data_IF_748451909146
#
_entry.id   IF_748451909146
#
_cell.length_a   1.000
_cell.length_b   1.000
_cell.length_c   1.000
_cell.angle_alpha   90.00
_cell.angle_beta   90.00
_cell.angle_gamma   90.00
#
_symmetry.space_group_name_H-M   'P 1'
#
loop_
_entity.id
_entity.type
_entity.pdbx_description
1 polymer ?
#
# COMPACT_ATOMS: atom_id res chain seq x y z
N UNK A 1 6.59 -6.21 7.15
CA UNK A 1 7.90 -6.46 5.60
C UNK A 1 7.04 -7.90 5.22
N UNK A 2 7.27 -8.80 6.49
CA UNK A 2 7.05 -10.19 6.29
C UNK A 2 5.39 -10.19 5.57
N UNK A 3 4.19 -9.83 6.46
CA UNK A 3 3.28 -9.58 6.14
C UNK A 3 2.65 -8.89 4.16
N UNK A 4 3.82 -8.09 3.63
CA UNK A 4 3.82 -7.34 2.65
C UNK A 4 4.46 -8.47 1.68
N UNK A 5 5.42 -9.26 1.76
CA UNK A 5 5.72 -10.55 0.70
C UNK A 5 5.10 -11.35 1.36
N UNK A 6 4.09 -11.97 1.84
CA UNK A 6 3.00 -12.87 2.11
C UNK A 6 2.09 -12.22 1.33
N UNK A 7 1.52 -11.09 1.38
CA UNK A 7 0.26 -10.67 0.49
C UNK A 7 1.37 -11.01 -1.15
N UNK A 8 1.76 -10.47 -1.51
CA UNK A 8 2.83 -10.01 -2.98
C UNK A 8 2.72 -11.46 -3.36
N UNK A 9 3.06 -12.63 -2.30
CA UNK A 9 2.65 -14.09 -2.95
C UNK A 9 1.63 -14.66 -2.85
N UNK A 10 0.93 -13.87 -2.66
CA UNK A 10 -0.52 -14.49 -2.40
C UNK A 10 -1.10 -13.73 -3.48
N UNK A 11 -1.12 -12.57 -4.10
CA UNK A 11 -1.43 -11.93 -5.32
C UNK A 11 -1.08 -12.20 -6.60
N UNK A 12 0.24 -13.23 -6.46
CA UNK A 12 0.96 -13.68 -7.70
C UNK A 12 1.88 -12.44 -7.98
N UNK A 13 2.05 -11.30 -7.41
CA UNK A 13 3.06 -10.61 -7.43
C UNK A 13 4.18 -10.71 -7.06
N UNK A 14 5.20 -11.73 -6.71
CA UNK A 14 6.14 -11.96 -5.82
C UNK A 14 5.93 -13.68 -5.87
N UNK A 15 7.61 -14.37 -6.33
CA UNK A 15 8.03 -15.62 -6.53
C UNK A 15 8.40 -15.94 -4.68
N UNK A 16 7.92 -16.62 -4.11
CA UNK A 16 8.43 -17.19 -2.50
C UNK A 16 9.20 -18.21 -2.62
N UNK A 17 10.50 -18.51 -1.72
CA UNK A 17 10.96 -17.52 -0.36
C UNK A 17 11.56 -16.59 -1.54
N UNK A 18 11.71 -15.14 -1.24
CA UNK A 18 12.52 -14.20 -1.76
C UNK A 18 13.97 -14.19 -1.48
N UNK A 19 14.66 -14.34 -2.70
CA UNK A 19 15.92 -14.29 -2.16
C UNK A 19 17.02 -12.82 -2.51
N UNK A 20 17.87 -12.88 -1.39
CA UNK A 20 18.19 -11.07 -2.06
C UNK A 20 19.51 -11.39 -2.52
N UNK A 21 19.73 -10.61 -3.96
CA UNK A 21 20.83 -10.98 -4.20
C UNK A 21 21.84 -9.11 -3.31
N UNK A 22 23.21 -9.35 -4.28
CA UNK A 22 24.00 -8.24 -3.37
C UNK A 22 23.71 -6.84 -4.11
N UNK A 23 22.97 -6.78 -4.93
CA UNK A 23 22.20 -5.71 -5.47
C UNK A 23 21.47 -5.63 -4.95
N UNK A 24 20.67 -6.31 -3.80
CA UNK A 24 19.46 -6.00 -3.42
C UNK A 24 20.23 -4.90 -2.07
N UNK A 25 20.92 -5.65 -1.41
CA UNK A 25 21.79 -4.92 -0.43
C UNK A 25 22.45 -4.11 -0.41
N UNK A 26 23.33 -3.55 -1.53
CA UNK A 26 23.83 -2.59 -2.75
C UNK A 26 23.01 -1.25 -2.39
N UNK A 27 21.30 -1.65 -2.43
CA UNK A 27 20.75 -0.57 -2.53
C UNK A 27 20.53 1.01 -2.19
N UNK A 28 21.43 1.11 -1.01
CA UNK A 28 21.54 1.80 -0.24
C UNK A 28 22.98 2.40 -0.52
N UNK A 29 23.69 3.55 -0.20
CA UNK A 29 24.81 4.16 -0.77
C UNK A 29 25.92 3.91 0.20
N UNK A 30 25.44 3.94 1.40
CA UNK A 30 26.27 3.63 3.01
C UNK A 30 25.62 3.27 4.03
N UNK A 31 25.77 2.51 4.60
CA UNK A 31 25.17 1.96 5.92
C UNK A 31 24.54 3.28 6.97
N UNK A 32 24.94 4.49 6.60
CA UNK A 32 24.17 5.50 7.50
C UNK A 32 22.89 5.68 6.94
N UNK A 33 22.88 5.49 5.62
CA UNK A 33 21.70 5.63 4.70
C UNK A 33 20.72 4.79 4.85
N UNK A 34 20.76 3.91 5.37
CA UNK A 34 20.40 2.38 5.63
C UNK A 34 19.30 2.66 6.87
N UNK A 35 20.97 3.03 8.04
CA UNK A 35 19.88 3.13 9.22
C UNK A 35 19.13 4.65 9.50
N UNK A 36 19.11 5.71 8.29
CA UNK A 36 18.38 7.29 8.51
C UNK A 36 16.98 6.32 8.12
N UNK A 37 17.02 5.51 7.37
CA UNK A 37 15.53 5.37 6.55
C UNK A 37 14.62 4.68 7.63
N UNK A 38 13.52 5.16 7.56
CA UNK A 38 12.62 4.23 8.38
C UNK A 38 13.04 2.69 8.28
N UNK A 39 12.50 1.30 8.68
CA UNK A 39 12.75 0.70 8.38
C UNK A 39 12.19 -0.54 7.51
N UNK A 40 11.03 -0.15 7.61
CA UNK A 40 10.15 -0.59 6.39
C UNK A 40 10.21 0.18 5.01
N UNK A 41 10.58 1.04 5.29
CA UNK A 41 11.17 2.26 3.88
C UNK A 41 12.49 1.39 2.90
N UNK A 42 13.42 0.72 4.54
CA UNK A 42 14.62 0.27 3.55
C UNK A 42 14.94 -1.10 3.15
N UNK A 43 13.48 -1.92 3.88
CA UNK A 43 13.26 -3.31 3.88
C UNK A 43 12.54 -3.16 2.49
N UNK A 44 11.58 -2.01 2.14
CA UNK A 44 10.66 -2.50 0.89
C UNK A 44 11.86 -1.71 -0.31
N UNK A 45 12.93 -0.90 -0.56
CA UNK A 45 13.49 -0.81 -1.29
C UNK A 45 14.66 -2.07 -1.15
N UNK A 46 14.93 -2.95 -0.58
CA UNK A 46 15.80 -4.00 -1.06
C UNK A 46 14.72 -5.24 -1.51
N UNK A 47 13.48 -4.91 -1.24
CA UNK A 47 12.82 -6.05 -1.33
C UNK A 47 11.91 -5.96 -2.52
N UNK A 48 11.50 -4.55 -2.77
CA UNK A 48 10.29 -4.38 -3.70
C UNK A 48 10.40 -4.56 -5.07
N UNK A 49 11.43 -4.73 -5.55
CA UNK A 49 11.83 -5.00 -6.88
C UNK A 49 11.54 -6.52 -7.36
N UNK A 50 11.54 -7.65 -6.00
CA UNK A 50 10.87 -8.64 -6.32
C UNK A 50 9.32 -9.04 -6.27
N UNK A 51 8.55 -7.56 -6.58
CA UNK A 51 7.15 -7.43 -6.64
C UNK A 51 6.60 -6.84 -7.90
N UNK A 52 6.61 -7.82 -8.87
CA UNK A 52 6.32 -7.68 -10.19
C UNK A 52 5.16 -7.59 -10.48
N UNK A 53 4.89 -6.48 -11.64
CA UNK A 53 3.52 -6.31 -11.95
C UNK A 53 3.28 -6.36 -13.06
N UNK A 54 2.56 -6.70 -14.20
CA UNK A 54 1.75 -6.99 -15.21
C UNK A 54 2.44 -6.28 -16.41
N UNK A 55 2.80 -5.02 -16.48
CA UNK A 55 3.87 -3.76 -17.24
C UNK A 55 5.23 -3.96 -17.34
N UNK A 56 5.50 -4.95 -16.55
CA UNK A 56 7.12 -5.16 -16.48
C UNK A 56 7.75 -3.84 -15.32
N UNK A 57 6.76 -2.98 -14.36
CA UNK A 57 7.56 -2.47 -13.32
C UNK A 57 7.30 -3.34 -12.71
N UNK A 58 8.29 -3.02 -11.68
CA UNK A 58 8.46 -3.63 -9.91
C UNK A 58 7.80 -2.53 -8.40
N UNK A 59 7.60 -2.81 -7.86
CA UNK A 59 7.79 -2.38 -6.20
C UNK A 59 8.91 -1.62 -6.42
N UNK A 60 9.75 -0.39 -7.00
CA UNK A 60 11.03 -0.15 -6.72
C UNK A 60 10.68 0.52 -6.26
N UNK A 61 11.76 1.46 -4.94
CA UNK A 61 11.90 2.79 -4.64
C UNK A 61 13.43 3.25 -4.99
N UNK A 62 13.23 4.19 -5.94
CA UNK A 62 14.16 5.38 -6.52
C UNK A 62 14.68 6.54 -5.68
N UNK A 63 15.51 6.69 -5.01
CA UNK A 63 16.00 7.70 -4.22
C UNK A 63 16.68 8.68 -4.85
N UNK A 64 16.53 9.95 -5.17
CA UNK A 64 17.14 11.04 -6.34
C UNK A 64 17.92 11.82 -4.82
N UNK A 65 19.02 12.56 -5.59
CA UNK A 65 20.07 13.01 -4.79
C UNK A 65 19.73 14.57 -3.58
N UNK A 66 18.46 14.65 -3.90
CA UNK A 66 17.77 16.10 -3.41
C UNK A 66 16.93 14.91 -2.78
N UNK A 67 17.21 14.25 -1.74
CA UNK A 67 16.17 13.37 -0.23
C UNK A 67 14.77 12.98 -1.26
N UNK A 68 14.36 13.27 -2.57
CA UNK A 68 13.19 12.77 -2.93
C UNK A 68 13.08 11.40 -3.22
N UNK A 69 11.74 10.88 -3.09
CA UNK A 69 11.64 9.08 -3.17
C UNK A 69 10.67 9.21 -4.07
N UNK A 70 10.94 8.27 -4.88
CA UNK A 70 9.83 7.96 -6.32
C UNK A 70 9.70 6.59 -5.73
N UNK A 71 8.50 6.03 -6.48
CA UNK A 71 7.94 4.83 -6.27
C UNK A 71 7.29 4.39 -7.61
N UNK A 72 7.98 2.85 -7.73
CA UNK A 72 7.39 2.08 -9.18
C UNK A 72 7.76 2.71 -10.77
N UNK A 73 8.12 4.14 -10.54
CA UNK A 73 8.25 4.86 -12.03
C UNK A 73 9.26 5.74 -11.76
N UNK A 74 10.64 5.90 -12.22
CA UNK A 74 11.02 6.70 -11.60
C UNK A 74 11.46 7.91 -12.71
N UNK A 75 9.46 9.03 -12.61
CA UNK A 75 9.73 9.61 -13.43
C UNK A 75 8.69 10.49 -12.30
N UNK A 76 8.82 12.14 -12.98
CA UNK A 76 8.08 13.02 -11.87
C UNK A 76 6.13 12.49 -12.08
N UNK A 77 5.48 12.62 -10.85
CA UNK A 77 4.24 12.28 -10.58
C UNK A 77 4.58 11.09 -10.15
N UNK A 78 5.25 10.62 -9.69
CA UNK A 78 5.80 9.02 -8.59
C UNK A 78 6.06 9.00 -7.87
N UNK A 79 6.20 10.54 -6.98
CA UNK A 79 6.81 10.82 -5.71
C UNK A 79 6.26 10.45 -4.82
N UNK A 80 6.70 9.60 -4.00
CA UNK A 80 6.76 9.69 -2.46
C UNK A 80 6.86 10.77 -1.04
N UNK A 81 5.74 11.45 -0.53
CA UNK A 81 6.22 12.56 0.93
C UNK A 81 6.63 11.16 1.56
N UNK A 82 7.41 10.63 2.37
CA UNK A 82 7.41 9.63 3.23
C UNK A 82 7.69 11.07 4.91
N UNK A 83 6.85 10.42 5.48
CA UNK A 83 6.59 10.81 7.10
C UNK A 83 6.04 12.34 6.79
N UNK A 84 4.55 12.39 6.08
CA UNK A 84 4.47 14.01 5.49
C UNK A 84 3.51 14.95 6.75
N UNK A 85 3.96 16.05 6.65
CA UNK A 85 3.10 16.71 7.69
C UNK A 85 1.30 16.45 7.91
N UNK A 86 1.33 16.39 8.53
CA UNK A 86 -0.14 15.72 9.10
C UNK A 86 -1.47 16.75 9.84
N UNK A 87 -2.51 17.21 9.43
CA UNK A 87 -3.06 18.13 10.22
C UNK A 87 -3.25 17.57 11.78
N UNK A 88 -3.33 18.42 12.47
CA UNK A 88 -3.64 17.66 14.26
C UNK A 88 -4.85 17.06 14.47
N UNK A 89 -4.50 16.23 15.31
CA UNK A 89 -6.17 15.12 15.44
C UNK A 89 -5.89 14.33 14.44
N UNK A 90 -5.46 14.36 13.36
CA UNK A 90 -5.46 13.17 11.63
C UNK A 90 -4.93 11.93 12.94
N UNK A 91 -6.07 10.62 12.40
CA UNK A 91 -5.66 9.40 12.87
C UNK A 91 -4.18 8.67 12.55
N UNK A 92 -3.68 8.89 11.09
CA UNK A 92 -2.54 8.25 11.07
C UNK A 92 -1.12 9.23 11.76
N UNK A 93 -1.37 10.36 12.56
CA UNK A 93 -0.95 10.77 12.89
C UNK A 93 -0.35 10.88 14.44
N UNK A 94 -1.54 10.54 15.12
CA UNK A 94 -2.04 10.08 16.34
C UNK A 94 -1.39 8.39 16.55
N UNK A 95 -1.49 7.57 15.57
CA UNK A 95 -0.33 6.71 15.71
C UNK A 95 0.67 6.15 14.71
N UNK A 96 0.83 7.24 15.12
CA UNK A 96 2.44 7.20 13.46
C UNK A 96 3.34 6.27 14.48
N UNK A 97 3.62 4.98 13.71
CA UNK A 97 5.12 4.69 14.08
C UNK A 97 6.42 4.76 13.46
N UNK A 98 7.73 5.39 13.78
CA UNK A 98 8.72 5.86 13.66
C UNK A 98 9.40 5.04 12.57
N UNK A 99 8.88 3.43 12.41
CA UNK A 99 9.79 2.39 11.85
C UNK A 99 8.86 2.12 10.49
N UNK A 100 7.93 2.47 10.39
CA UNK A 100 6.77 2.59 9.08
C UNK A 100 5.96 3.75 9.52
N UNK A 101 6.59 5.25 8.77
CA UNK A 101 5.81 6.36 8.63
C UNK A 101 4.84 6.57 7.93
N UNK A 102 3.43 7.07 7.98
CA UNK A 102 2.84 7.48 6.74
C UNK A 102 3.05 7.84 5.20
N UNK A 103 2.33 7.55 4.72
CA UNK A 103 3.10 7.89 2.75
C UNK A 103 2.17 8.39 2.12
N UNK A 104 2.53 9.74 1.91
CA UNK A 104 1.45 10.61 0.51
C UNK A 104 2.16 10.24 -0.76
N UNK A 105 1.06 9.79 -1.47
CA UNK A 105 1.05 9.60 -2.73
C UNK A 105 0.02 9.70 -3.75
N UNK A 106 0.36 10.08 -5.19
CA UNK A 106 -0.69 10.45 -6.10
C UNK A 106 -0.73 9.06 -7.08
N UNK A 107 0.01 7.58 -6.47
CA UNK A 107 0.13 6.82 -7.95
C UNK A 107 -1.13 5.99 -7.35
N UNK A 108 -2.06 5.61 -8.49
CA UNK A 108 -2.90 4.50 -8.72
C UNK A 108 -2.41 3.68 -10.38
N UNK A 109 -3.70 2.67 -9.94
CA UNK A 109 -3.33 2.14 -11.48
C UNK A 109 -4.73 1.83 -12.23
N UNK A 110 -4.42 1.52 -13.77
CA UNK A 110 -6.00 2.30 -14.58
C UNK A 110 -5.65 0.81 -15.80
N UNK A 111 -6.46 0.71 -16.32
CA UNK A 111 -6.63 -0.27 -17.76
C UNK A 111 -7.08 0.79 -18.64
N UNK A 112 -6.43 0.95 -19.85
CA UNK A 112 -6.60 2.00 -21.13
C UNK A 112 -7.50 1.67 -21.85
N UNK A 113 -7.80 0.27 -21.84
CA UNK A 113 -8.95 0.13 -23.00
C UNK A 113 -10.02 -1.17 -22.19
N UNK A 114 -11.33 -1.79 -22.37
CA UNK A 114 -11.85 -3.11 -22.02
C UNK A 114 -11.13 -4.15 -22.74
N UNK A 115 -10.20 -4.06 -23.69
CA UNK A 115 -9.49 -5.35 -24.56
C UNK A 115 -8.42 -5.29 -23.64
N UNK A 116 -8.05 -4.18 -22.59
CA UNK A 116 -6.56 -4.17 -21.88
C UNK A 116 -6.30 -5.15 -21.03
N UNK A 117 -7.26 -5.86 -20.32
CA UNK A 117 -7.59 -6.18 -19.22
C UNK A 117 -6.83 -7.00 -18.69
N UNK A 118 -5.34 -7.33 -19.00
CA UNK A 118 -4.29 -8.05 -18.64
C UNK A 118 -2.99 -6.90 -18.11
N UNK A 119 -3.16 -5.48 -18.75
CA UNK A 119 -2.01 -4.62 -18.82
C UNK A 119 -2.47 -3.33 -17.86
N UNK A 120 -2.81 -3.32 -16.73
CA UNK A 120 -3.02 -2.43 -15.62
C UNK A 120 -1.93 -1.62 -16.23
N UNK A 121 -1.84 -0.04 -16.18
CA UNK A 121 -0.57 0.73 -15.86
C UNK A 121 -0.72 1.85 -14.85
N UNK A 122 0.49 1.92 -14.51
CA UNK A 122 0.65 3.09 -13.38
C UNK A 122 0.26 4.48 -13.77
N UNK A 123 -0.77 4.83 -13.42
CA UNK A 123 -0.77 6.91 -13.78
C UNK A 123 -0.69 7.43 -12.33
N UNK A 124 -0.21 8.83 -12.68
CA UNK A 124 -0.04 9.77 -11.42
C UNK A 124 -1.08 10.65 -11.77
N UNK A 125 -1.95 11.10 -10.41
CA UNK A 125 -2.97 11.83 -10.61
C UNK A 125 -2.58 13.31 -10.85
N UNK A 126 -1.25 12.97 -10.34
CA UNK A 126 -0.63 15.25 -10.68
C UNK A 126 -1.17 15.86 -9.68
N UNK A 127 -0.18 16.52 -8.92
CA UNK A 127 -0.64 18.01 -8.36
C UNK A 127 -1.43 18.00 -7.40
N UNK A 128 -2.14 17.05 -6.73
CA UNK A 128 -3.21 17.74 -5.56
C UNK A 128 -3.00 17.11 -4.47
N UNK A 129 -3.54 16.94 -3.62
CA UNK A 129 -3.37 16.51 -2.04
C UNK A 129 -3.93 14.96 -2.43
N UNK A 130 -2.49 14.01 -2.67
CA UNK A 130 -2.60 12.60 -3.15
C UNK A 130 -3.37 12.01 -1.76
N UNK A 131 -3.37 11.01 -2.16
CA UNK A 131 -3.64 9.65 -0.78
C UNK A 131 -2.51 9.28 0.04
N UNK A 132 -2.68 9.54 1.19
CA UNK A 132 -2.17 9.37 2.55
C UNK A 132 -2.80 7.68 2.84
N UNK A 133 -1.46 7.00 2.49
CA UNK A 133 -1.62 5.42 3.45
C UNK A 133 -0.95 5.75 4.84
N UNK A 134 -1.35 4.83 5.62
CA UNK A 134 -1.22 4.87 6.93
C UNK A 134 0.49 4.48 7.45
N UNK A 135 1.06 4.21 6.83
CA UNK A 135 2.22 3.51 6.32
C UNK A 135 2.84 3.24 5.59
N UNK A 136 4.40 3.26 5.55
CA UNK A 136 5.02 2.38 3.75
C UNK A 136 4.41 0.93 3.88
N UNK A 137 4.20 -0.21 5.05
CA UNK A 137 3.35 -1.08 4.49
C UNK A 137 1.84 -0.92 3.94
N UNK A 138 1.20 -0.12 4.61
CA UNK A 138 -0.47 -0.04 3.75
C UNK A 138 0.07 0.45 2.15
N UNK A 139 1.24 1.47 2.35
CA UNK A 139 1.68 2.02 0.46
C UNK A 139 1.51 0.48 -0.41
N UNK A 140 2.35 -0.11 0.28
CA UNK A 140 3.49 -1.80 -0.68
C UNK A 140 1.83 -2.34 -0.52
N UNK A 141 1.10 -2.72 0.14
CA UNK A 141 0.08 -3.72 0.39
C UNK A 141 -1.19 -2.78 -0.86
N UNK A 142 -1.31 -2.07 -0.38
CA UNK A 142 -2.52 -1.09 -1.35
C UNK A 142 -1.88 -1.16 -2.89
N UNK A 143 -0.50 -0.98 -3.31
CA UNK A 143 -0.19 -1.13 -4.43
C UNK A 143 -0.09 -3.11 -5.19
N UNK A 144 0.16 -3.91 -4.53
CA UNK A 144 0.06 -4.86 -4.99
C UNK A 144 -1.56 -5.10 -5.15
N UNK A 145 -2.24 -5.16 -4.39
CA UNK A 145 -3.84 -5.25 -3.78
C UNK A 145 -4.60 -4.46 -5.04
N UNK A 146 -4.15 -2.89 -5.09
CA UNK A 146 -4.21 -2.32 -6.67
C UNK A 146 -4.33 -3.01 -8.02
N UNK A 147 -2.85 -3.51 -8.10
CA UNK A 147 -2.73 -4.44 -9.27
C UNK A 147 -3.74 -5.47 -9.26
N UNK A 148 -3.60 -6.33 -8.33
CA UNK A 148 -4.58 -7.44 -8.37
C UNK A 148 -5.97 -7.44 -8.66
N UNK A 149 -6.53 -6.20 -8.35
CA UNK A 149 -7.98 -5.81 -8.23
C UNK A 149 -7.92 -5.64 -10.02
N UNK A 150 -6.51 -5.26 -10.34
CA UNK A 150 -6.65 -4.40 -11.76
C UNK A 150 -6.28 -5.41 -13.04
N UNK A 151 -6.00 -6.28 -12.30
CA UNK A 151 -5.26 -7.63 -13.39
C UNK A 151 -6.41 -9.27 -13.03
N UNK A 152 -6.48 -9.11 -12.61
CA UNK A 152 -7.48 -10.37 -12.41
C UNK A 152 -9.43 -10.34 -12.20
N UNK A 153 -10.23 -11.12 -12.85
CA UNK A 153 -11.48 -11.01 -12.53
C UNK A 153 -11.65 -11.08 -11.15
N UNK A 154 -12.39 -10.54 -10.50
CA UNK A 154 -12.62 -10.10 -8.83
C UNK A 154 -14.37 -10.13 -9.32
N UNK A 155 -15.29 -10.20 -8.25
CA UNK A 155 -16.40 -10.48 -7.74
C UNK A 155 -16.61 -9.20 -6.53
N UNK A 156 -17.59 -8.16 -7.25
CA UNK A 156 -17.38 -7.00 -5.90
C UNK A 156 -19.02 -7.23 -5.86
N UNK A 157 -19.18 -7.28 -4.29
CA UNK A 157 -20.49 -6.99 -4.02
C UNK A 157 -20.20 -5.73 -2.83
N UNK A 158 -21.67 -4.93 -2.81
CA UNK A 158 -21.07 -3.97 -2.36
C UNK A 158 -22.85 -3.21 -1.00
N UNK A 159 -22.48 -2.80 -0.04
CA UNK A 159 -23.41 -2.46 0.96
C UNK A 159 -23.52 -1.23 1.63
N UNK A 160 -24.44 -0.32 2.00
CA UNK A 160 -24.19 0.86 2.90
C UNK A 160 -24.39 0.81 3.85
N UNK A 161 -23.99 0.80 4.72
CA UNK A 161 -23.82 0.67 6.15
C UNK A 161 -23.99 1.83 7.26
N UNK A 162 -24.77 2.16 8.11
CA UNK A 162 -24.52 3.31 9.28
C UNK A 162 -23.43 2.70 10.07
N UNK A 163 -22.36 3.30 10.34
CA UNK A 163 -21.46 3.36 11.06
C UNK A 163 -21.75 2.48 12.69
N UNK A 164 -22.66 3.23 13.10
CA UNK A 164 -23.34 2.67 14.23
C UNK A 164 -23.35 0.95 14.64
N UNK A 165 -24.09 0.41 13.47
CA UNK A 165 -24.18 -0.70 13.19
C UNK A 165 -22.86 -1.96 14.23
N UNK A 166 -23.94 -2.83 14.27
CA UNK A 166 -22.98 -3.91 15.01
C UNK A 166 -22.24 -3.72 16.04
N UNK A 167 -22.94 -2.54 17.22
CA UNK A 167 -22.16 -2.39 18.06
C UNK A 167 -21.16 -0.81 17.90
N UNK A 168 -21.24 -0.59 16.83
CA UNK A 168 -20.02 0.47 16.32
C UNK A 168 -18.70 -0.19 15.80
N UNK A 169 -18.73 -1.50 15.78
CA UNK A 169 -17.83 -1.97 15.53
C UNK A 169 -16.92 -1.49 13.96
N UNK A 170 -17.95 -1.17 12.73
CA UNK A 170 -17.40 -0.45 11.66
C UNK A 170 -17.23 0.81 12.21
N UNK A 171 -17.36 1.65 13.01
CA UNK A 171 -17.11 2.53 13.31
C UNK A 171 -15.52 2.63 13.75
N UNK A 172 -15.38 2.08 14.77
CA UNK A 172 -14.54 1.64 15.45
C UNK A 172 -12.41 1.22 14.46
N UNK A 173 -13.15 0.09 13.45
CA UNK A 173 -12.32 0.11 12.56
C UNK A 173 -11.39 1.55 11.58
N UNK A 174 -12.58 2.10 11.07
CA UNK A 174 -12.17 3.78 10.98
C UNK A 174 -11.42 4.35 11.93
N UNK A 175 -11.45 4.39 13.38
CA UNK A 175 -10.97 5.32 14.30
C UNK A 175 -10.12 4.65 14.99
N UNK A 176 -10.01 3.60 14.93
CA UNK A 176 -8.97 2.58 16.14
C UNK A 176 -7.19 2.61 14.90
N UNK A 177 -6.19 2.12 16.03
CA UNK A 177 -5.15 2.15 15.54
C UNK A 177 -4.62 1.37 14.03
N UNK A 178 -4.35 2.48 13.11
CA UNK A 178 -4.42 1.35 11.48
C UNK A 178 -3.16 0.03 11.21
N UNK A 179 -2.55 -0.37 12.29
CA UNK A 179 -1.83 -0.93 12.98
C UNK A 179 -2.09 -2.12 14.12
N UNK A 180 -3.24 -2.16 14.49
CA UNK A 180 -3.70 -2.99 15.20
C UNK A 180 -4.41 -4.34 14.11
N UNK A 181 -3.88 -5.35 14.54
CA UNK A 181 -4.57 -6.58 13.66
C UNK A 181 -5.87 -6.92 13.95
N UNK A 182 -6.65 -6.87 13.02
CA UNK A 182 -8.13 -7.51 13.37
C UNK A 182 -8.45 -9.25 12.82
N UNK A 183 -8.99 -9.62 14.34
CA UNK A 183 -9.21 -10.75 14.30
C UNK A 183 -9.84 -11.66 12.88
N UNK A 184 -9.02 -12.80 12.69
CA UNK A 184 -9.92 -13.22 11.17
C UNK A 184 -9.19 -12.72 10.12
N UNK A 185 -8.43 -11.43 10.25
CA UNK A 185 -7.57 -11.15 8.79
C UNK A 185 -6.35 -11.46 8.86
N UNK A 186 -5.49 -11.65 7.56
CA UNK A 186 -4.07 -12.31 7.61
C UNK A 186 -3.39 -10.62 7.62
N UNK A 187 -3.63 -9.59 6.84
CA UNK A 187 -3.62 -8.08 7.50
C UNK A 187 -4.56 -7.27 6.88
N UNK A 188 -4.74 -5.81 7.39
CA UNK A 188 -4.95 -4.77 7.07
C UNK A 188 -3.97 -3.67 6.68
N UNK A 189 -4.93 -2.92 5.79
CA UNK A 189 -4.63 -1.62 4.94
C UNK A 189 -5.29 -0.78 5.08
N UNK A 190 -4.48 0.38 5.45
CA UNK A 190 -5.27 1.60 5.74
C UNK A 190 -4.56 3.05 4.77
N UNK A 191 -5.52 3.72 4.73
CA UNK A 191 -5.00 4.53 3.40
C UNK A 191 -6.37 5.62 3.38
N UNK A 192 -6.52 6.55 2.55
CA UNK A 192 -7.45 7.17 1.62
C UNK A 192 -7.12 8.33 1.58
N UNK A 193 -8.26 9.26 1.05
CA UNK A 193 -8.36 10.97 0.81
C UNK A 193 -9.01 11.49 1.73
N UNK A 194 -9.33 11.31 2.79
CA UNK A 194 -9.68 12.09 4.20
C UNK A 194 -10.78 11.25 4.97
N UNK A 195 -9.54 10.70 5.66
CA UNK A 195 -9.95 9.87 7.28
C UNK A 195 -10.68 8.52 6.96
N UNK A 196 -9.41 7.48 7.20
CA UNK A 196 -10.05 6.44 7.43
C UNK A 196 -10.55 5.51 6.30
N UNK A 197 -10.44 5.23 4.89
CA UNK A 197 -10.58 3.72 4.31
C UNK A 197 -9.61 2.76 4.90
N UNK A 198 -10.34 1.64 5.25
CA UNK A 198 -9.63 0.22 5.79
C UNK A 198 -10.13 -0.69 4.84
N UNK A 199 -8.89 -1.43 4.44
CA UNK A 199 -8.85 -2.46 3.95
C UNK A 199 -8.77 -3.99 4.87
N UNK A 200 -9.56 -5.12 4.59
CA UNK A 200 -8.74 -6.08 5.49
C UNK A 200 -8.99 -7.14 5.03
N UNK A 201 -8.02 -8.05 4.51
CA UNK A 201 -7.41 -9.46 3.74
C UNK A 201 -7.82 -10.41 4.14
N UNK A 202 -9.06 -11.38 4.45
CA UNK A 202 -9.27 -12.65 4.76
C UNK A 202 -8.97 -13.75 4.81
N UNK A 203 -7.74 -13.91 3.38
CA UNK A 203 -7.16 -14.93 2.96
C UNK A 203 -5.81 -15.19 3.15
N UNK A 204 -5.02 -16.06 3.41
CA UNK A 204 -3.43 -15.93 3.46
C UNK A 204 -3.01 -16.98 2.38
N UNK A 205 -1.88 -17.39 2.08
CA UNK A 205 -1.07 -18.23 0.94
C UNK A 205 -1.55 -19.40 1.40
N UNK A 206 -2.42 -20.14 2.18
CA UNK A 206 -2.87 -21.31 1.89
C UNK A 206 -4.30 -21.30 1.56
N UNK A 207 -4.83 -20.01 0.83
CA UNK A 207 -5.88 -19.90 -0.16
C UNK A 207 -5.55 -19.45 -1.46
N UNK A 208 -6.42 -20.59 -2.53
CA UNK A 208 -6.43 -20.66 -3.80
C UNK A 208 -6.76 -18.82 -4.36
N UNK A 209 -7.67 -18.35 -3.68
CA UNK A 209 -7.77 -17.29 -3.62
C UNK A 209 -7.63 -15.87 -2.93
N UNK A 210 -7.41 -14.53 -3.39
CA UNK A 210 -7.38 -13.41 -2.40
C UNK A 210 -9.36 -13.00 -2.50
N UNK A 211 -9.41 -12.85 -1.01
CA UNK A 211 -10.26 -11.97 -1.01
C UNK A 211 -10.21 -11.20 0.44
N UNK A 212 -10.97 -9.51 0.16
CA UNK A 212 -10.59 -8.61 1.23
C UNK A 212 -11.93 -7.98 1.40
N UNK A 213 -12.34 -7.19 2.55
CA UNK A 213 -13.71 -6.52 2.64
C UNK A 213 -12.90 -4.64 2.15
N UNK A 214 -13.12 -3.80 1.19
CA UNK A 214 -12.89 -2.37 1.72
C UNK A 214 -14.38 -1.46 2.65
N UNK A 215 -13.86 -1.01 3.45
CA UNK A 215 -14.55 -0.36 4.22
C UNK A 215 -14.21 1.15 3.88
N UNK A 216 -15.11 1.77 3.34
CA UNK A 216 -14.83 3.49 2.87
C UNK A 216 -15.94 4.75 3.20
N UNK A 217 -15.55 5.57 3.75
CA UNK A 217 -16.56 6.68 3.89
C UNK A 217 -17.29 7.21 2.77
N UNK A 218 -18.39 6.71 2.89
CA UNK A 218 -19.21 7.97 1.78
C UNK A 218 -19.74 8.79 2.64
N UNK A 219 -19.83 9.76 2.43
CA UNK A 219 -21.03 11.18 2.71
C UNK A 219 -22.27 11.20 1.62
N UNK A 220 -23.17 11.04 2.24
CA UNK A 220 -24.49 11.10 1.21
C UNK A 220 -24.66 12.41 1.87
N UNK A 221 -24.81 13.09 0.69
CA UNK A 221 -25.18 14.86 0.30
C UNK A 221 -26.87 14.91 0.81
#
# INVERSE_FOLDING_TARGET
MAEVIELAGQCGNCELPVTLSGADINTHTNISAYVSASRVLAQLKMVGRHFHFSDGTCLQLFHLGNGEVRAIVDEPGFELQVDPPLPVGHLYQQHRQPHDPPVRNGIGSVWRTPSDRYRARWVSSGGGQGRIDASVSSFAKDKILDHFRNTHHINVTSTALNRGVGGGRVNRLLTESPHTPVAGCTTTISGGHWDGDCRLVLTNSSHPFVAWISIERFNIG
#
